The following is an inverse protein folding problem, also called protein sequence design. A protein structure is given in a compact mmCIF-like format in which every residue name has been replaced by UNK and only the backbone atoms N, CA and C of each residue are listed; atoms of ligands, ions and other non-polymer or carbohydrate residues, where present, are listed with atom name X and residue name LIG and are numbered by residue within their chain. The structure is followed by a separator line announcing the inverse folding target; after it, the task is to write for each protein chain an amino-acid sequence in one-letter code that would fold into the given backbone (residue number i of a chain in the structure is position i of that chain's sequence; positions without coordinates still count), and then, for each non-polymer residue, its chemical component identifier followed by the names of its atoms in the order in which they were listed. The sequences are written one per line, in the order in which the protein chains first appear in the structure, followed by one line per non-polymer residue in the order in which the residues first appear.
data_IF_285843866737
#
_entry.id   IF_285843866737
#
_cell.length_a   1.000
_cell.length_b   1.000
_cell.length_c   1.000
_cell.angle_alpha   90.00
_cell.angle_beta   90.00
_cell.angle_gamma   90.00
#
_symmetry.space_group_name_H-M   'P 1'
#
loop_
_entity.id
_entity.type
_entity.pdbx_description
1 polymer ?
#
# COMPACT_ATOMS: atom_id res chain seq x y z
N UNK A 1 -0.51 22.80 0.30
CA UNK A 1 0.38 23.82 1.01
C UNK A 1 1.04 22.70 2.02
N UNK A 2 2.51 22.84 2.29
CA UNK A 2 3.35 21.90 3.15
C UNK A 2 3.00 22.66 4.65
N UNK A 3 3.32 22.16 5.52
CA UNK A 3 2.98 22.89 6.82
C UNK A 3 3.78 23.83 7.47
N UNK A 4 4.80 24.13 6.60
CA UNK A 4 5.97 25.69 6.68
C UNK A 4 4.93 26.63 5.96
N UNK A 5 4.49 26.46 4.64
CA UNK A 5 3.67 27.52 4.38
C UNK A 5 2.16 27.85 4.98
N UNK A 6 1.48 27.01 5.89
CA UNK A 6 0.57 27.29 6.77
C UNK A 6 0.93 27.98 7.81
N UNK A 7 2.20 27.93 8.28
CA UNK A 7 2.43 28.03 9.95
C UNK A 7 3.09 30.01 9.19
N UNK A 8 4.08 29.83 8.40
CA UNK A 8 4.69 31.03 8.09
C UNK A 8 3.86 32.03 6.64
N UNK A 9 2.97 31.64 5.84
CA UNK A 9 2.20 32.37 5.59
C UNK A 9 2.56 32.49 3.68
N UNK A 10 4.36 32.22 4.05
CA UNK A 10 5.16 31.72 2.65
C UNK A 10 4.80 31.10 1.82
N UNK A 11 4.35 30.86 0.95
CA UNK A 11 4.10 30.04 -0.65
C UNK A 11 5.66 28.91 -0.54
N UNK A 12 5.91 27.52 -0.32
CA UNK A 12 7.10 27.30 -1.04
C UNK A 12 7.09 26.03 -2.30
N UNK A 13 5.88 26.11 -2.80
CA UNK A 13 5.34 25.47 -4.11
C UNK A 13 5.54 24.06 -3.73
N UNK A 14 5.80 23.36 -2.41
CA UNK A 14 5.67 22.14 -2.30
C UNK A 14 4.22 21.60 -1.80
N UNK A 15 3.28 21.10 -2.63
CA UNK A 15 2.18 20.71 -2.75
C UNK A 15 2.32 19.03 -2.30
N UNK A 16 1.99 18.62 -0.76
CA UNK A 16 1.88 17.35 -0.38
C UNK A 16 0.34 17.06 -0.71
N UNK A 17 0.49 15.77 -1.53
CA UNK A 17 -1.30 15.53 -1.44
C UNK A 17 -1.99 14.83 -0.19
N UNK A 18 -2.41 15.99 0.14
CA UNK A 18 -3.38 15.45 1.36
C UNK A 18 -4.91 15.29 1.04
N UNK A 19 -5.01 14.46 1.75
CA UNK A 19 -6.34 13.66 1.43
C UNK A 19 -7.06 14.66 2.12
N UNK A 20 -7.71 15.68 1.74
CA UNK A 20 -8.74 16.13 2.87
C UNK A 20 -9.91 15.37 2.95
N UNK A 21 -10.18 14.66 3.48
CA UNK A 21 -11.87 13.71 3.95
C UNK A 21 -12.62 14.97 4.70
N UNK A 22 -13.42 15.88 3.94
CA UNK A 22 -14.27 16.98 4.33
C UNK A 22 -15.28 16.33 3.97
N UNK A 23 -16.28 15.93 5.53
CA UNK A 23 -17.26 15.26 5.88
C UNK A 23 -18.14 16.22 5.63
N UNK A 24 -19.28 16.17 4.37
CA UNK A 24 -20.14 17.37 4.38
C UNK A 24 -20.84 18.16 5.89
N UNK A 25 -21.03 19.11 5.86
CA UNK A 25 -21.54 20.09 6.74
C UNK A 25 -23.43 19.76 6.93
N UNK A 26 -23.46 19.01 8.09
CA UNK A 26 -24.92 18.19 8.37
C UNK A 26 -24.63 16.67 8.53
N UNK A 27 -23.48 15.90 8.79
CA UNK A 27 -22.88 14.70 8.71
C UNK A 27 -22.00 14.51 9.37
N UNK A 28 -22.26 14.99 11.42
CA UNK A 28 -21.66 14.85 12.26
C UNK A 28 -20.93 13.31 13.06
N UNK A 29 -22.34 12.15 12.46
CA UNK A 29 -21.69 10.85 12.98
C UNK A 29 -22.53 9.96 11.94
N UNK A 30 -21.66 8.87 11.53
CA UNK A 30 -22.08 7.86 10.59
C UNK A 30 -20.86 7.33 10.21
N UNK A 31 -21.61 6.02 9.40
CA UNK A 31 -20.67 4.81 8.91
C UNK A 31 -20.68 4.76 7.62
N UNK A 32 -19.95 4.56 7.04
CA UNK A 32 -19.31 3.98 5.72
C UNK A 32 -18.61 2.50 5.80
N UNK A 33 -19.24 1.90 4.93
CA UNK A 33 -18.51 0.81 4.08
C UNK A 33 -18.44 0.75 2.87
N UNK A 34 -17.59 -0.11 2.64
CA UNK A 34 -17.28 -0.40 1.39
C UNK A 34 -16.80 -2.24 1.06
N UNK A 35 -17.73 -3.05 0.74
CA UNK A 35 -16.88 -4.95 0.47
C UNK A 35 -17.28 -4.96 -1.15
N UNK A 36 -15.66 -5.15 -1.25
CA UNK A 36 -15.48 -6.29 -2.50
C UNK A 36 -15.68 -7.28 -2.45
N UNK A 37 -16.01 -8.02 -3.28
CA UNK A 37 -15.69 -9.86 -3.79
C UNK A 37 -15.64 -10.25 -4.62
N UNK A 38 -14.93 -10.58 -5.34
CA UNK A 38 -14.78 -11.50 -6.79
C UNK A 38 -13.71 -12.60 -6.71
N UNK A 39 -14.10 -13.57 -7.62
CA UNK A 39 -13.62 -15.01 -7.68
C UNK A 39 -13.67 -14.98 -9.32
N UNK A 40 -12.55 -15.34 -9.97
CA UNK A 40 -12.21 -15.36 -10.88
C UNK A 40 -11.87 -17.16 -11.23
N UNK A 41 -11.52 -17.42 -13.04
CA UNK A 41 -10.56 -18.43 -13.16
C UNK A 41 -9.32 -18.82 -12.65
N UNK A 42 -9.38 -19.74 -13.27
CA UNK A 42 -7.53 -20.63 -12.34
C UNK A 42 -7.41 -20.24 -10.73
N UNK A 43 -9.13 -20.42 -9.72
CA UNK A 43 -8.67 -20.10 -8.15
C UNK A 43 -8.39 -18.42 -8.02
N UNK A 44 -8.73 -18.16 -8.98
CA UNK A 44 -8.40 -16.55 -8.84
C UNK A 44 -9.63 -15.70 -8.22
N UNK A 45 -8.82 -15.06 -6.44
CA UNK A 45 -9.96 -13.96 -5.85
C UNK A 45 -9.26 -13.19 -5.63
N UNK A 46 -10.28 -12.08 -5.39
CA UNK A 46 -10.20 -10.50 -4.40
C UNK A 46 -11.00 -10.51 -3.40
N UNK A 47 -10.77 -10.11 -2.13
CA UNK A 47 -11.71 -9.62 -1.41
C UNK A 47 -11.15 -8.53 -0.75
N UNK A 48 -11.70 -7.56 -0.08
CA UNK A 48 -11.63 -6.26 0.53
C UNK A 48 -12.88 -5.90 1.56
N UNK A 49 -13.05 -4.79 2.45
CA UNK A 49 -13.48 -4.49 3.91
C UNK A 49 -12.58 -3.27 3.87
N UNK A 50 -13.56 -2.21 3.87
CA UNK A 50 -12.99 -1.05 4.59
C UNK A 50 -14.77 -0.65 5.11
N UNK A 51 -14.36 -0.15 6.39
CA UNK A 51 -15.10 0.92 7.37
C UNK A 51 -14.81 1.42 8.07
N UNK A 52 -15.96 2.51 7.57
CA UNK A 52 -15.11 4.11 8.40
C UNK A 52 -16.29 4.80 9.64
N UNK A 53 -16.55 4.99 10.23
CA UNK A 53 -16.80 6.22 11.60
C UNK A 53 -16.45 7.35 11.50
N UNK A 54 -17.00 7.73 11.26
CA UNK A 54 -17.50 9.20 12.04
C UNK A 54 -18.20 10.10 12.79
N UNK A 55 -17.45 10.47 13.97
CA UNK A 55 -18.27 11.13 14.93
C UNK A 55 -17.63 12.29 15.71
N UNK A 56 -18.42 13.24 15.32
CA UNK A 56 -18.25 14.70 15.74
C UNK A 56 -17.01 15.44 14.83
N UNK A 57 -16.10 15.19 15.31
CA UNK A 57 -14.13 15.88 15.02
C UNK A 57 -13.52 14.41 14.99
N UNK A 58 -13.88 13.26 14.88
CA UNK A 58 -13.17 12.24 15.06
C UNK A 58 -13.62 10.93 13.86
N UNK A 59 -12.73 10.46 12.96
CA UNK A 59 -12.95 9.73 12.16
C UNK A 59 -12.23 8.22 12.43
N UNK A 60 -12.46 7.17 12.22
CA UNK A 60 -11.77 5.93 12.47
C UNK A 60 -11.92 5.25 11.11
N UNK A 61 -11.14 4.41 10.52
CA UNK A 61 -10.94 3.59 9.16
C UNK A 61 -10.29 2.42 9.43
N UNK A 62 -10.78 0.93 9.39
CA UNK A 62 -10.09 -0.31 9.39
C UNK A 62 -10.62 -0.44 7.95
N UNK A 63 -9.73 -0.74 7.28
CA UNK A 63 -9.62 -1.72 5.67
C UNK A 63 -8.87 -2.90 5.81
N UNK A 64 -9.59 -3.72 5.08
CA UNK A 64 -8.72 -5.21 4.96
C UNK A 64 -8.87 -5.76 3.48
N UNK A 65 -7.67 -6.27 3.23
CA UNK A 65 -8.15 -6.97 1.90
C UNK A 65 -7.15 -8.30 1.58
N UNK A 66 -7.38 -9.27 0.86
CA UNK A 66 -6.97 -10.46 0.76
C UNK A 66 -7.15 -10.78 -0.80
N UNK A 67 -5.62 -10.78 -2.13
CA UNK A 67 -5.98 -11.74 -3.29
C UNK A 67 -5.02 -12.39 -3.53
N UNK A 68 -5.13 -13.41 -4.45
CA UNK A 68 -3.97 -13.50 -5.74
C UNK A 68 -3.95 -13.01 -6.97
N UNK A 69 -4.40 -11.96 -7.21
CA UNK A 69 -4.63 -10.69 -8.13
C UNK A 69 -3.35 -10.20 -8.71
N UNK A 70 -2.15 -10.39 -8.21
CA UNK A 70 -1.52 -9.70 -7.99
C UNK A 70 -1.47 -8.00 -7.57
N UNK A 71 -2.45 -8.10 -6.83
CA UNK A 71 -2.71 -6.50 -6.21
C UNK A 71 -2.02 -6.46 -5.10
N UNK A 72 -1.04 -5.75 -4.33
CA UNK A 72 -0.59 -5.76 -3.53
C UNK A 72 -1.47 -4.13 -2.19
N UNK A 73 -1.42 -4.25 -1.28
CA UNK A 73 -1.78 -3.01 -0.49
C UNK A 73 -3.55 -3.13 -0.31
N UNK A 74 -4.41 -1.75 -0.68
CA UNK A 74 -5.60 -1.53 -0.98
C UNK A 74 -6.01 -1.16 -1.99
N UNK A 75 -4.82 -1.87 -3.68
CA UNK A 75 -5.06 -1.40 -4.77
C UNK A 75 -7.12 -1.30 -4.96
N UNK A 76 -7.52 -2.74 -4.37
CA UNK A 76 -8.87 -2.95 -4.67
C UNK A 76 -9.80 -1.90 -4.49
N UNK A 77 -9.67 -0.68 -3.43
CA UNK A 77 -10.56 0.03 -3.55
C UNK A 77 -10.28 1.60 -4.21
N UNK A 78 -9.59 1.08 -5.29
CA UNK A 78 -9.04 2.37 -6.17
C UNK A 78 -8.29 3.42 -5.81
N UNK A 79 -8.79 4.59 -5.97
CA UNK A 79 -7.96 5.98 -5.26
C UNK A 79 -8.02 5.77 -4.16
N UNK A 80 -8.89 5.66 -3.36
CA UNK A 80 -8.94 5.54 -1.95
C UNK A 80 -8.04 4.23 -1.13
N UNK A 81 -7.98 3.11 -2.06
CA UNK A 81 -6.34 2.15 -1.80
C UNK A 81 -5.40 2.89 -2.14
N UNK A 82 -4.88 3.87 -3.14
CA UNK A 82 -3.99 4.28 -3.76
C UNK A 82 -3.18 5.10 -2.31
N UNK A 83 -3.90 6.10 -1.36
CA UNK A 83 -2.90 6.52 -0.63
C UNK A 83 -2.83 5.52 0.62
N UNK A 84 -3.06 4.77 0.23
CA UNK A 84 -2.96 3.67 1.77
C UNK A 84 -1.84 2.66 0.88
N UNK A 85 -1.05 2.83 0.12
CA UNK A 85 0.03 1.94 -0.04
C UNK A 85 -0.13 0.43 -1.03
N UNK A 86 -1.23 0.98 -1.78
CA UNK A 86 -1.62 0.29 -2.95
C UNK A 86 -0.52 0.26 -4.26
N UNK A 87 -0.68 -1.15 -5.23
CA UNK A 87 0.10 -1.12 -6.28
C UNK A 87 -0.03 -2.65 -6.71
N UNK A 88 0.47 -3.00 -7.95
CA UNK A 88 0.98 -4.19 -8.76
C UNK A 88 2.01 -4.60 -8.28
N UNK A 89 1.82 -6.08 -8.30
CA UNK A 89 3.10 -7.02 -7.71
C UNK A 89 3.75 -7.30 -9.42
N UNK A 90 4.96 -7.70 -9.57
CA UNK A 90 5.86 -8.04 -10.41
C UNK A 90 5.57 -8.99 -11.23
N UNK A 91 5.97 -9.71 -11.97
CA UNK A 91 5.81 -11.37 -12.70
C UNK A 91 5.76 -11.85 -11.77
N UNK A 92 5.09 -13.09 -12.06
CA UNK A 92 4.53 -14.37 -11.17
C UNK A 92 3.16 -13.68 -10.69
N UNK A 93 2.97 -15.20 -9.73
CA UNK A 93 1.69 -15.25 -8.92
C UNK A 93 1.90 -14.82 -7.68
N UNK A 94 1.31 -13.60 -7.18
CA UNK A 94 1.24 -12.98 -5.82
C UNK A 94 -0.09 -13.34 -5.34
N UNK A 95 -0.11 -14.01 -3.57
CA UNK A 95 -0.80 -13.63 -2.77
C UNK A 95 -0.42 -12.73 -2.26
N UNK A 96 -1.49 -11.76 -2.00
CA UNK A 96 -1.72 -10.12 -1.12
C UNK A 96 -2.22 -10.27 0.23
N UNK A 97 -2.00 -9.83 1.03
CA UNK A 97 -3.37 -9.39 2.66
C UNK A 97 -2.75 -8.67 3.18
N UNK A 98 -3.80 -7.95 3.16
CA UNK A 98 -3.33 -6.01 3.64
C UNK A 98 -4.13 -5.58 4.90
N UNK A 99 -3.42 -5.38 6.23
CA UNK A 99 -4.50 -4.48 7.00
C UNK A 99 -4.29 -3.41 7.39
N UNK A 100 -5.12 -2.01 7.26
CA UNK A 100 -4.87 -0.74 7.54
C UNK A 100 -5.96 -0.24 8.29
N UNK A 101 -4.92 0.74 9.18
CA UNK A 101 -5.75 1.16 10.52
C UNK A 101 -5.79 2.79 10.29
N UNK A 102 -6.86 3.44 10.18
CA UNK A 102 -6.61 5.07 9.67
C UNK A 102 -7.50 5.65 11.19
N UNK A 103 -6.95 6.84 11.63
CA UNK A 103 -7.79 7.44 12.20
C UNK A 103 -7.28 8.95 12.44
N UNK A 104 -8.30 10.12 12.74
CA UNK A 104 -8.41 11.28 12.58
C UNK A 104 -9.03 11.81 14.01
N UNK A 105 -8.25 13.16 14.40
CA UNK A 105 -9.58 13.97 15.21
C UNK A 105 -9.11 15.23 15.47
N UNK A 106 -9.89 16.21 15.35
CA UNK A 106 -9.46 17.42 14.85
C UNK A 106 -10.75 18.44 15.59
N UNK A 107 -9.53 19.13 17.08
CA UNK A 107 -10.36 20.09 17.48
C UNK A 107 -9.48 21.12 17.44
N UNK A 108 -10.41 22.31 17.75
CA UNK A 108 -9.82 23.62 17.65
C UNK A 108 -8.22 23.96 18.03
N UNK A 109 -7.87 22.87 19.22
CA UNK A 109 -6.66 23.14 19.77
C UNK A 109 -5.79 22.02 19.50
N UNK A 110 -6.04 21.00 19.28
CA UNK A 110 -5.63 19.48 19.13
C UNK A 110 -6.19 18.44 17.73
N UNK A 111 -4.72 18.66 16.93
CA UNK A 111 -5.35 17.20 16.01
C UNK A 111 -4.18 16.30 15.93
N UNK A 112 -4.52 15.18 15.79
CA UNK A 112 -4.44 14.10 15.46
C UNK A 112 -4.17 13.32 14.79
N UNK A 113 -3.86 12.72 14.19
CA UNK A 113 -3.89 11.34 13.10
C UNK A 113 -2.94 10.27 12.89
N UNK A 114 -2.94 9.65 12.87
CA UNK A 114 -2.32 8.38 12.43
C UNK A 114 -3.08 7.11 11.72
N UNK A 115 -2.00 6.36 10.75
CA UNK A 115 -1.87 5.80 10.03
C UNK A 115 -1.16 4.00 10.53
N UNK A 116 -1.62 3.15 10.78
CA UNK A 116 -0.89 1.80 10.73
C UNK A 116 -1.35 0.82 10.15
N UNK A 117 -0.23 0.42 9.39
CA UNK A 117 -0.47 -0.74 7.96
C UNK A 117 0.21 -1.79 8.20
N UNK A 118 -0.67 -3.10 7.66
CA UNK A 118 0.23 -4.29 8.05
C UNK A 118 0.17 -4.88 6.76
N UNK A 119 1.27 -5.29 6.05
CA UNK A 119 1.09 -6.14 4.54
C UNK A 119 1.98 -7.55 4.57
N UNK A 120 1.45 -8.64 3.97
CA UNK A 120 2.16 -9.43 3.51
C UNK A 120 1.67 -9.87 2.14
N UNK A 121 2.70 -10.49 1.47
CA UNK A 121 2.65 -11.02 0.26
C UNK A 121 3.59 -12.48 0.11
N UNK A 122 2.90 -13.09 -0.59
CA UNK A 122 3.87 -14.39 -1.53
C UNK A 122 3.97 -14.32 -2.88
N UNK A 123 5.40 -14.52 -3.07
CA UNK A 123 5.15 -14.03 -5.19
C UNK A 123 6.03 -14.91 -5.39
N UNK A 124 5.37 -16.43 -6.23
CA UNK A 124 5.65 -17.49 -7.07
C UNK A 124 6.07 -17.02 -8.51
N UNK A 125 7.67 -17.31 -8.61
CA UNK A 125 7.70 -16.87 -10.36
C UNK A 125 8.46 -18.11 -10.93
N UNK A 126 7.92 -18.18 -12.15
CA UNK A 126 8.62 -19.12 -12.85
C UNK A 126 8.85 -18.59 -14.30
N UNK A 127 10.50 -18.53 -14.56
CA UNK A 127 10.55 -18.11 -15.60
C UNK A 127 11.29 -19.04 -16.60
N UNK A 128 10.96 -19.47 -17.95
CA UNK A 128 11.59 -20.25 -18.73
C UNK A 128 12.04 -19.34 -19.87
N UNK A 129 13.50 -19.84 -20.53
CA UNK A 129 14.15 -19.07 -21.27
C UNK A 129 14.92 -20.03 -22.60
N UNK A 130 14.14 -20.33 -23.27
CA UNK A 130 14.50 -20.40 -24.86
C UNK A 130 15.82 -20.11 -25.17
N UNK A 131 16.73 -19.63 -25.87
CA UNK A 131 17.71 -19.50 -26.90
C UNK A 131 18.33 -20.28 -27.78
N UNK A 132 18.48 -19.84 -28.92
CA UNK A 132 19.07 -20.28 -30.45
C UNK A 132 20.45 -19.49 -30.50
N UNK A 133 21.21 -19.66 -30.48
CA UNK A 133 22.82 -18.71 -31.16
C UNK A 133 23.36 -19.35 -32.39
N UNK A 134 23.33 -18.83 -33.35
CA UNK A 134 23.54 -19.00 -34.59
C UNK A 134 24.96 -19.03 -34.50
N UNK A 135 26.30 -20.08 -34.83
CA UNK A 135 27.25 -19.82 -35.14
C UNK A 135 27.70 -20.55 -36.33
N UNK A 136 27.47 -19.76 -37.33
CA UNK A 136 27.98 -20.54 -38.89
C UNK A 136 26.96 -21.30 -38.96
N UNK A 137 27.35 -22.38 -39.33
CA UNK A 137 26.95 -23.82 -40.28
C UNK A 137 26.54 -24.59 -38.83
N UNK A 138 26.46 -24.30 -37.41
CA UNK A 138 26.12 -25.20 -36.71
C UNK A 138 25.22 -23.83 -35.48
N UNK A 139 24.53 -24.47 -34.73
CA UNK A 139 23.80 -23.84 -34.05
C UNK A 139 23.42 -24.80 -32.24
N UNK A 140 24.01 -23.62 -31.18
CA UNK A 140 23.58 -23.64 -29.77
C UNK A 140 22.39 -23.59 -29.64
N UNK A 141 21.79 -24.63 -29.07
CA UNK A 141 20.95 -24.49 -27.95
C UNK A 141 20.81 -24.27 -26.65
N UNK A 142 20.06 -23.09 -25.72
CA UNK A 142 20.37 -23.05 -24.18
C UNK A 142 18.50 -22.86 -24.37
N UNK A 143 18.63 -23.68 -22.84
CA UNK A 143 17.62 -23.70 -21.99
C UNK A 143 17.81 -23.05 -20.68
N UNK A 144 17.00 -22.69 -20.10
CA UNK A 144 17.33 -22.24 -18.88
C UNK A 144 15.32 -21.28 -18.00
N UNK A 145 15.63 -22.15 -16.99
CA UNK A 145 14.59 -22.78 -16.15
C UNK A 145 14.92 -21.81 -14.68
N UNK A 146 14.00 -20.77 -14.40
CA UNK A 146 14.14 -20.05 -13.18
C UNK A 146 13.26 -20.20 -12.29
N UNK A 147 13.22 -20.55 -10.65
CA UNK A 147 12.17 -20.56 -9.92
C UNK A 147 12.38 -19.76 -9.12
N UNK A 148 11.38 -18.85 -8.54
CA UNK A 148 11.83 -17.59 -7.89
C UNK A 148 10.71 -17.67 -6.65
N UNK A 149 10.49 -17.51 -5.22
CA UNK A 149 9.79 -17.63 -4.57
C UNK A 149 9.89 -16.71 -3.39
N UNK A 150 9.25 -15.25 -2.79
CA UNK A 150 9.85 -14.10 -1.99
C UNK A 150 8.61 -13.92 -1.28
N UNK A 151 9.07 -13.89 0.41
CA UNK A 151 7.67 -13.86 1.14
C UNK A 151 8.12 -12.68 1.83
N UNK A 152 7.21 -11.87 1.59
CA UNK A 152 7.56 -10.40 2.16
C UNK A 152 6.81 -9.68 3.45
N UNK A 153 7.23 -9.37 4.51
CA UNK A 153 5.78 -8.74 5.75
C UNK A 153 6.49 -7.31 5.73
N UNK A 154 5.44 -6.35 5.45
CA UNK A 154 5.76 -4.64 5.62
C UNK A 154 4.74 -4.39 6.98
N UNK A 155 5.13 -3.52 7.75
CA UNK A 155 4.76 -2.86 8.58
C UNK A 155 5.26 -1.69 8.75
N UNK A 156 4.02 -0.15 8.72
CA UNK A 156 4.32 0.98 8.85
C UNK A 156 3.17 1.63 9.49
N UNK A 157 3.89 2.74 10.04
CA UNK A 157 3.10 3.39 11.10
C UNK A 157 3.56 4.90 10.60
N UNK A 158 2.27 5.57 10.77
CA UNK A 158 2.75 6.69 10.48
C UNK A 158 1.75 7.88 11.57
N UNK A 159 2.71 8.64 12.19
CA UNK A 159 1.37 9.34 13.40
C UNK A 159 1.38 11.07 13.21
N UNK A 160 0.73 11.46 13.90
CA UNK A 160 0.56 12.91 12.92
C UNK A 160 0.26 13.81 14.55
N UNK A 161 0.80 14.77 15.19
CA UNK A 161 -0.03 15.63 16.47
C UNK A 161 0.20 16.80 15.99
N UNK A 162 -0.36 17.68 15.96
CA UNK A 162 -0.31 19.27 15.91
C UNK A 162 -1.03 19.95 17.05
N UNK A 163 -0.46 20.34 18.17
CA UNK A 163 -1.27 21.08 19.35
C UNK A 163 -0.97 22.38 19.08
N UNK A 164 -1.86 23.21 19.38
CA UNK A 164 -1.77 24.83 19.65
C UNK A 164 -2.86 25.28 20.79
N UNK A 165 -1.87 24.98 21.68
CA UNK A 165 -2.07 25.57 23.49
C UNK A 165 -2.78 27.21 22.92
N UNK A 166 -2.13 27.77 22.74
CA UNK A 166 -2.29 29.51 22.74
C UNK A 166 -2.62 29.86 20.85
N UNK A 167 -2.87 31.28 20.89
CA UNK A 167 -2.86 31.72 19.06
C UNK A 167 -1.62 31.93 18.65
N UNK A 168 -0.48 31.90 19.48
CA UNK A 168 0.96 32.03 18.93
C UNK A 168 2.09 30.87 18.75
N UNK A 169 1.32 29.72 19.13
CA UNK A 169 2.64 28.88 19.58
C UNK A 169 1.68 27.44 19.16
N UNK A 170 2.54 26.68 17.98
CA UNK A 170 2.14 25.61 17.16
C UNK A 170 3.59 24.56 17.29
N UNK A 171 2.68 23.29 17.73
CA UNK A 171 3.56 22.17 18.42
C UNK A 171 3.58 21.23 17.06
N UNK A 172 4.53 20.87 16.12
CA UNK A 172 4.14 19.48 15.50
C UNK A 172 4.97 18.38 15.93
N UNK A 173 4.34 17.45 15.88
CA UNK A 173 5.24 15.84 15.98
C UNK A 173 4.89 15.09 14.92
N UNK A 174 5.57 14.93 14.50
CA UNK A 174 4.93 13.37 13.54
C UNK A 174 6.01 12.03 13.17
N UNK A 175 6.34 11.34 14.17
CA UNK A 175 6.89 10.07 13.85
C UNK A 175 6.40 9.20 13.10
N UNK A 176 7.09 8.79 12.26
CA UNK A 176 6.98 7.55 11.59
C UNK A 176 7.90 6.39 11.62
N UNK A 177 7.43 5.08 11.32
CA UNK A 177 8.59 3.84 11.48
C UNK A 177 8.17 3.00 10.47
N UNK A 178 8.84 2.39 9.95
CA UNK A 178 8.73 0.98 9.19
C UNK A 178 9.37 0.00 9.33
N UNK A 179 9.05 -1.41 9.26
CA UNK A 179 9.35 -2.52 9.14
C UNK A 179 9.32 -3.28 8.16
N UNK A 180 10.44 -3.86 7.50
CA UNK A 180 10.38 -4.73 5.92
C UNK A 180 11.25 -5.91 6.34
N UNK A 181 10.42 -7.12 5.91
CA UNK A 181 11.02 -8.25 6.16
C UNK A 181 10.90 -8.99 5.08
N UNK A 182 11.80 -9.32 4.12
CA UNK A 182 11.83 -10.19 2.99
C UNK A 182 12.84 -11.55 3.33
N UNK A 183 11.89 -12.46 2.37
CA UNK A 183 12.71 -14.09 2.28
C UNK A 183 12.58 -14.68 0.99
N UNK A 184 13.67 -15.02 0.45
CA UNK A 184 13.61 -15.02 -1.25
C UNK A 184 14.62 -16.56 -1.51
N UNK A 185 13.92 -16.96 -2.00
CA UNK A 185 14.30 -18.45 -2.78
C UNK A 185 14.61 -18.58 -3.78
N UNK A 186 15.38 -18.96 -4.92
CA UNK A 186 15.60 -19.42 -6.00
C UNK A 186 16.53 -20.47 -6.82
N UNK A 187 16.05 -20.99 -7.35
CA UNK A 187 16.61 -22.01 -7.76
C UNK A 187 16.63 -21.87 -9.82
N UNK A 188 17.72 -22.36 -9.99
CA UNK A 188 18.05 -22.11 -11.74
C UNK A 188 18.36 -23.32 -11.66
N UNK A 189 18.20 -23.72 -12.98
CA UNK A 189 18.66 -24.39 -14.11
C UNK A 189 18.50 -24.52 -15.41
N UNK A 190 19.65 -24.59 -16.12
CA UNK A 190 20.36 -24.67 -17.17
C UNK A 190 20.64 -25.79 -18.10
N UNK A 191 20.19 -26.04 -19.33
CA UNK A 191 21.14 -26.95 -20.30
C UNK A 191 21.62 -25.93 -21.64
N UNK A 192 22.56 -26.82 -21.92
CA UNK A 192 23.17 -26.33 -23.71
C UNK A 192 23.44 -27.61 -24.33
N UNK A 193 22.90 -27.38 -25.25
CA UNK A 193 23.20 -28.28 -26.12
C UNK A 193 23.91 -27.85 -27.44
N UNK A 194 25.01 -28.58 -28.36
CA UNK A 194 25.21 -28.28 -29.17
C UNK A 194 25.29 -28.63 -30.66
#
# INVERSE_FOLDING_TARGET
KSDMARITGIDDGDEEPVLDLTVKKGMKKGWIGNLIAGYGSQDRYEGGVMISRFKDDASLSIIGSANNTNNKGFSEFGDAGQGLGGGNAGSGITTAQSLGVNFAKDTKKLQIGGNVQYGHSDNDARRKTSSETFLGETSSFAQSENFSNRNRHDFRVDFRLEWRPDTLTTIIFRPNGSYSQTESSSRSWSKTEN
#
